data_IF_622731205396
#
_entry.id   IF_622731205396
#
_cell.length_a   1.000
_cell.length_b   1.000
_cell.length_c   1.000
_cell.angle_alpha   90.00
_cell.angle_beta   90.00
_cell.angle_gamma   90.00
#
_symmetry.space_group_name_H-M   'P 1'
#
loop_
_entity.id
_entity.type
_entity.pdbx_description
1 polymer ?
#
# COMPACT_ATOMS: atom_id res chain seq x y z
N UNK A 1 11.48 3.57 18.47
CA UNK A 1 11.46 2.60 18.04
C UNK A 1 12.45 2.30 17.68
N UNK A 2 12.95 0.75 18.00
CA UNK A 2 14.19 -0.18 17.73
C UNK A 2 14.32 -0.45 15.61
N UNK A 3 15.27 0.18 15.90
CA UNK A 3 15.39 -0.41 14.29
C UNK A 3 15.94 -1.92 14.26
N UNK A 4 16.25 -2.46 15.04
CA UNK A 4 16.73 -3.36 15.37
C UNK A 4 15.57 -4.75 15.83
N UNK A 5 14.92 -5.15 15.13
CA UNK A 5 13.62 -5.83 15.41
C UNK A 5 14.22 -6.89 14.50
N UNK A 6 14.04 -8.30 14.93
CA UNK A 6 14.25 -9.73 14.31
C UNK A 6 12.80 -9.61 13.39
N UNK A 7 11.35 -9.46 13.48
CA UNK A 7 10.20 -9.62 12.95
C UNK A 7 9.78 -8.73 12.29
N UNK A 8 10.52 -8.20 11.22
CA UNK A 8 10.04 -6.90 10.69
C UNK A 8 8.50 -7.51 9.97
N UNK A 9 8.41 -8.24 9.50
CA UNK A 9 6.91 -8.49 8.73
C UNK A 9 5.75 -8.33 10.47
N UNK A 10 5.47 -8.83 11.21
CA UNK A 10 4.96 -9.10 12.04
C UNK A 10 4.20 -7.71 12.58
N UNK A 11 5.69 -6.91 12.69
CA UNK A 11 4.98 -5.82 13.38
C UNK A 11 4.81 -4.44 12.15
N UNK A 12 4.84 -4.50 10.88
CA UNK A 12 4.00 -3.99 9.88
C UNK A 12 2.94 -4.47 9.44
N UNK A 13 2.36 -5.85 9.54
CA UNK A 13 1.14 -6.84 10.14
C UNK A 13 0.53 -5.94 10.96
N UNK A 14 0.75 -5.81 12.36
CA UNK A 14 0.16 -5.14 12.94
C UNK A 14 -0.22 -3.96 12.91
N UNK A 15 0.88 -2.93 12.60
CA UNK A 15 1.05 -1.68 11.90
C UNK A 15 -0.51 -1.24 10.56
N UNK A 16 -0.63 -2.44 9.53
CA UNK A 16 -0.99 -2.19 8.32
C UNK A 16 -2.93 -2.46 9.14
N UNK A 17 -2.55 -4.07 9.91
CA UNK A 17 -3.86 -3.90 10.71
C UNK A 17 -4.60 -2.76 11.27
N UNK A 18 -4.35 -1.82 11.51
CA UNK A 18 -4.88 -0.32 12.52
C UNK A 18 -5.53 0.51 11.35
N UNK A 19 -5.24 -0.21 10.17
CA UNK A 19 -6.07 0.74 9.04
C UNK A 19 -5.46 2.44 8.96
N UNK A 20 -3.86 2.28 8.65
CA UNK A 20 -3.25 3.47 9.21
C UNK A 20 -3.64 4.36 8.00
N UNK A 21 -3.55 5.82 7.57
CA UNK A 21 -3.88 6.36 7.04
C UNK A 21 -2.72 6.80 6.06
N UNK A 22 -2.27 7.20 4.84
CA UNK A 22 -1.20 7.36 3.78
C UNK A 22 -0.06 7.97 4.46
N UNK A 23 -0.73 9.10 4.70
CA UNK A 23 0.11 9.90 6.07
C UNK A 23 0.83 9.59 7.03
N UNK A 24 0.65 8.22 7.45
CA UNK A 24 1.43 7.76 8.25
C UNK A 24 2.04 6.78 7.80
N UNK A 25 1.87 6.35 6.77
CA UNK A 25 2.69 5.72 5.74
C UNK A 25 3.90 6.55 5.36
N UNK A 26 3.53 7.31 5.33
CA UNK A 26 4.80 8.45 4.67
C UNK A 26 5.77 8.60 5.73
N UNK A 27 5.39 9.29 7.12
CA UNK A 27 5.75 9.64 8.23
C UNK A 27 6.95 8.50 8.27
N UNK A 28 6.68 7.25 8.41
CA UNK A 28 7.53 6.18 8.57
C UNK A 28 8.33 6.36 7.45
N UNK A 29 7.94 5.88 6.16
CA UNK A 29 9.28 6.22 5.40
C UNK A 29 9.71 7.02 4.99
N UNK A 30 9.76 7.87 6.04
CA UNK A 30 10.41 9.35 5.66
C UNK A 30 11.10 9.28 7.35
N UNK A 31 11.05 8.67 7.98
CA UNK A 31 11.70 8.38 9.35
C UNK A 31 13.17 7.09 8.80
N UNK A 32 12.55 6.30 8.32
CA UNK A 32 13.39 5.35 7.71
C UNK A 32 14.26 6.38 6.77
N UNK A 33 14.35 7.06 5.41
CA UNK A 33 15.04 7.71 4.63
C UNK A 33 16.12 8.44 5.51
N UNK A 34 15.58 9.52 6.34
CA UNK A 34 16.24 10.02 7.45
C UNK A 34 17.10 9.23 8.04
N UNK A 35 16.93 7.99 8.58
CA UNK A 35 17.74 7.22 9.31
C UNK A 35 19.34 6.76 8.46
N UNK A 36 18.73 6.41 7.03
CA UNK A 36 19.39 6.38 5.91
C UNK A 36 20.70 7.30 5.28
N UNK A 37 19.86 8.42 5.51
CA UNK A 37 21.13 9.63 5.12
C UNK A 37 21.66 10.22 6.38
N UNK A 38 21.12 10.07 7.84
CA UNK A 38 22.04 10.05 8.75
C UNK A 38 23.42 8.82 8.59
N UNK A 39 23.03 7.56 8.39
CA UNK A 39 24.18 6.69 8.16
C UNK A 39 25.34 7.34 7.39
N UNK A 40 24.65 7.59 6.10
CA UNK A 40 25.50 7.94 4.85
C UNK A 40 26.29 9.38 5.22
N UNK A 41 25.79 10.20 6.14
CA UNK A 41 26.53 11.60 6.59
C UNK A 41 27.44 11.36 7.74
N UNK A 42 27.89 9.89 8.40
CA UNK A 42 28.37 9.36 9.19
C UNK A 42 29.67 9.20 9.03
N UNK A 43 30.99 9.54 9.47
CA UNK A 43 32.39 9.27 9.50
C UNK A 43 32.13 7.68 9.62
N UNK A 44 33.22 6.76 8.71
CA UNK A 44 33.11 5.24 8.77
C UNK A 44 34.21 4.81 9.87
N UNK A 45 34.92 5.47 10.98
CA UNK A 45 35.46 5.87 11.82
C UNK A 45 35.65 6.38 12.99
N UNK A 46 36.08 6.12 13.92
CA UNK A 46 36.25 7.02 14.79
C UNK A 46 37.22 6.73 16.00
N UNK A 47 38.32 7.49 16.47
CA UNK A 47 39.68 7.53 16.60
C UNK A 47 39.71 7.53 18.52
N UNK A 48 39.41 6.92 19.38
CA UNK A 48 39.49 7.38 20.67
C UNK A 48 41.08 6.90 21.79
N UNK A 49 41.83 8.00 21.33
CA UNK A 49 42.88 8.30 22.18
C UNK A 49 44.41 7.50 20.90
N UNK A 50 44.54 5.60 20.84
CA UNK A 50 45.69 5.33 20.61
C UNK A 50 44.93 4.29 19.65
N UNK A 51 43.83 3.99 19.48
CA UNK A 51 42.48 3.30 19.12
C UNK A 51 41.59 3.87 17.94
N UNK A 52 42.14 3.22 16.72
CA UNK A 52 41.34 3.64 15.37
C UNK A 52 39.61 2.73 15.69
N UNK A 53 38.54 2.88 16.42
CA UNK A 53 37.45 2.25 15.53
C UNK A 53 36.94 2.25 14.13
N UNK A 54 36.63 0.90 13.93
CA UNK A 54 35.78 1.04 12.39
C UNK A 54 34.48 0.99 12.83
N UNK A 55 33.87 1.73 12.35
CA UNK A 55 31.90 2.21 12.20
C UNK A 55 31.40 1.81 11.00
N UNK A 56 32.16 1.05 9.66
CA UNK A 56 31.24 0.76 8.08
C UNK A 56 30.66 -0.51 8.41
N UNK A 57 31.07 -1.38 9.01
CA UNK A 57 30.51 -2.79 9.38
C UNK A 57 28.98 -2.37 9.71
N UNK A 58 29.40 -1.19 10.77
CA UNK A 58 28.04 -1.01 11.79
C UNK A 58 26.78 -0.21 10.82
N UNK A 59 27.27 0.93 10.11
CA UNK A 59 26.79 1.66 9.41
C UNK A 59 26.20 1.47 8.33
N UNK A 60 26.86 0.17 7.67
CA UNK A 60 26.21 -0.95 6.34
C UNK A 60 24.78 -1.56 6.74
N UNK A 61 25.08 -2.31 8.22
CA UNK A 61 23.97 -3.04 9.04
C UNK A 61 23.22 -2.27 9.30
N UNK A 62 22.96 -0.78 9.87
CA UNK A 62 21.95 0.21 9.98
C UNK A 62 21.04 0.35 8.98
N UNK A 63 21.74 0.72 7.32
CA UNK A 63 21.56 0.71 6.44
C UNK A 63 20.77 -0.25 5.77
N UNK A 64 21.16 -1.12 6.18
CA UNK A 64 20.36 -2.36 5.55
C UNK A 64 18.94 -2.57 6.30
N UNK A 65 19.19 -2.60 7.41
CA UNK A 65 17.71 -2.49 8.01
C UNK A 65 16.94 -1.72 7.85
N UNK A 66 17.33 -0.48 7.55
CA UNK A 66 16.50 0.54 7.60
C UNK A 66 15.85 0.49 6.45
N UNK A 67 16.63 0.11 5.38
CA UNK A 67 15.87 -0.41 3.32
C UNK A 67 15.25 -1.48 3.34
N UNK A 68 15.39 -2.28 4.31
CA UNK A 68 14.62 -3.56 4.88
C UNK A 68 13.02 -3.30 5.03
N UNK A 69 13.01 -2.36 5.87
CA UNK A 69 11.92 -1.62 6.78
C UNK A 69 10.88 -1.16 5.88
N UNK A 70 11.60 -0.10 4.94
CA UNK A 70 11.09 0.68 3.95
C UNK A 70 10.12 -0.56 2.61
N UNK A 71 10.96 -1.61 2.36
CA UNK A 71 10.79 -2.43 1.60
C UNK A 71 9.56 -3.12 1.93
N UNK A 72 9.60 -3.75 4.05
CA UNK A 72 8.29 -4.44 3.48
C UNK A 72 7.37 -3.60 4.14
N UNK A 73 7.42 -2.51 4.73
CA UNK A 73 6.27 -1.56 4.48
C UNK A 73 5.82 -1.42 3.50
N UNK A 74 6.61 -1.01 2.39
CA UNK A 74 5.99 -0.91 0.40
C UNK A 74 5.57 -1.78 -0.16
N UNK A 75 5.99 -3.26 0.61
CA UNK A 75 5.17 -4.85 0.28
C UNK A 75 3.80 -4.65 0.82
N UNK A 76 3.88 -4.23 2.18
CA UNK A 76 2.59 -4.29 2.93
C UNK A 76 1.51 -3.27 1.92
N UNK A 77 1.96 -1.93 1.59
CA UNK A 77 1.10 -1.29 1.29
C UNK A 77 0.46 -2.03 -0.01
N UNK A 78 1.47 -2.12 -1.13
CA UNK A 78 1.31 -3.11 -2.48
C UNK A 78 0.10 -3.65 -2.28
N UNK A 79 0.65 -4.89 -1.48
CA UNK A 79 -0.20 -5.84 -1.23
C UNK A 79 -2.19 -5.43 -0.47
N UNK A 80 -1.73 -4.68 0.31
CA UNK A 80 -3.31 -4.09 0.52
C UNK A 80 -3.80 -3.00 -0.79
N UNK A 81 -3.18 -2.24 -1.43
CA UNK A 81 -3.61 -1.89 -2.26
C UNK A 81 -4.07 -2.35 -3.31
N UNK A 82 -3.39 -3.73 -4.30
CA UNK A 82 -4.36 -4.35 -5.01
C UNK A 82 -5.40 -6.00 -4.47
N UNK A 83 -5.63 -5.75 -3.27
CA UNK A 83 -6.64 -6.12 -2.18
C UNK A 83 -8.01 -5.19 -2.24
N UNK A 84 -7.37 -4.13 -2.13
CA UNK A 84 -8.96 -3.06 -2.62
C UNK A 84 -9.15 -3.26 -4.00
N UNK A 85 -8.13 -2.84 -5.10
CA UNK A 85 -8.51 -3.23 -6.67
C UNK A 85 -9.26 -4.39 -6.82
N UNK A 86 -8.94 -5.29 -6.31
CA UNK A 86 -9.41 -6.91 -6.07
C UNK A 86 -10.90 -6.85 -5.48
N UNK A 87 -10.74 -6.23 -4.46
CA UNK A 87 -12.36 -6.51 -3.90
C UNK A 87 -13.62 -5.79 -4.48
N UNK A 88 -12.74 -4.73 -4.96
CA UNK A 88 -14.04 -3.22 -5.93
C UNK A 88 -13.72 -4.28 -7.23
N UNK A 89 -13.50 -4.64 -7.88
CA UNK A 89 -13.55 -5.35 -9.18
C UNK A 89 -14.55 -6.62 -8.75
N UNK A 90 -14.50 -7.40 -7.29
CA UNK A 90 -15.48 -8.38 -7.22
C UNK A 90 -17.23 -7.86 -6.86
N UNK A 91 -16.92 -6.64 -6.13
CA UNK A 91 -17.80 -5.75 -6.19
C UNK A 91 -19.07 -5.59 -7.05
N UNK A 92 -17.86 -5.25 -8.18
CA UNK A 92 -18.66 -4.39 -9.06
C UNK A 92 -19.30 -5.61 -10.28
N UNK A 93 -18.70 -7.07 -10.70
CA UNK A 93 -18.91 -7.86 -10.90
C UNK A 93 -20.23 -8.84 -10.51
N UNK A 94 -20.63 -8.65 -9.22
CA UNK A 94 -21.79 -8.93 -8.01
C UNK A 94 -22.94 -7.71 -8.49
N UNK A 95 -22.41 -7.11 -8.45
CA UNK A 95 -23.81 -5.71 -9.24
C UNK A 95 -24.56 -6.15 -10.76
N UNK A 96 -23.24 -6.08 -11.24
CA UNK A 96 -23.83 -6.67 -12.69
C UNK A 96 -24.34 -7.80 -12.94
N UNK A 97 -23.78 -8.91 -12.34
CA UNK A 97 -24.63 -10.42 -12.26
C UNK A 97 -25.94 -10.37 -11.87
N UNK A 98 -26.46 -9.45 -10.72
CA UNK A 98 -27.93 -9.29 -10.29
C UNK A 98 -28.70 -8.27 -11.17
N UNK A 99 -28.16 -7.33 -12.26
CA UNK A 99 -28.61 -6.51 -13.00
C UNK A 99 -28.92 -6.97 -14.12
N UNK A 100 -28.14 -8.41 -14.34
CA UNK A 100 -28.49 -9.30 -15.73
C UNK A 100 -29.42 -10.40 -15.10
N UNK A 101 -29.69 -10.34 -14.23
CA UNK A 101 -30.91 -11.57 -13.23
C UNK A 101 -32.34 -11.16 -13.55
N UNK A 102 -32.70 -11.54 -14.79
CA UNK A 102 -34.09 -11.35 -15.51
C UNK A 102 -35.17 -11.17 -14.19
N UNK A 103 -35.90 -9.82 -14.71
CA UNK A 103 -37.09 -9.88 -13.54
C UNK A 103 -38.76 -11.08 -13.68
N UNK A 104 -38.66 -12.24 -12.64
CA UNK A 104 -39.34 -12.80 -12.77
C UNK A 104 -40.29 -12.73 -12.19
N UNK A 105 -39.79 -12.19 -10.40
CA UNK A 105 -40.34 -12.29 -9.38
C UNK A 105 -40.70 -10.92 -8.74
N UNK A 106 -41.52 -10.59 -8.35
CA UNK A 106 -41.80 -9.91 -7.18
C UNK A 106 -40.34 -8.87 -6.62
N UNK A 107 -39.84 -10.33 -5.83
CA UNK A 107 -38.59 -10.34 -4.77
C UNK A 107 -37.39 -9.94 -5.89
N UNK A 108 -37.08 -10.44 -6.92
CA UNK A 108 -36.26 -10.40 -8.35
C UNK A 108 -36.57 -8.85 -8.73
N UNK A 109 -37.72 -8.13 -8.39
CA UNK A 109 -37.80 -6.83 -8.97
C UNK A 109 -36.68 -5.81 -7.60
N UNK A 110 -37.41 -6.09 -6.41
CA UNK A 110 -36.68 -5.47 -5.11
C UNK A 110 -35.31 -5.72 -5.25
N UNK A 111 -35.10 -7.24 -5.72
CA UNK A 111 -33.38 -7.09 -5.74
C UNK A 111 -32.59 -6.22 -6.68
N UNK A 112 -33.19 -6.25 -7.79
CA UNK A 112 -32.97 -5.00 -9.40
C UNK A 112 -32.61 -3.59 -8.74
N UNK A 113 -34.07 -3.40 -8.20
CA UNK A 113 -34.12 -1.75 -7.54
C UNK A 113 -32.68 -1.27 -6.67
N UNK A 114 -32.65 -2.70 -5.06
CA UNK A 114 -31.55 -2.16 -4.82
C UNK A 114 -30.09 -2.35 -5.16
N UNK A 115 -29.92 -2.72 -6.27
CA UNK A 115 -28.84 -2.92 -6.90
C UNK A 115 -28.27 -2.01 -7.64
N UNK A 116 -29.52 -1.27 -7.94
CA UNK A 116 -29.50 -0.07 -9.36
C UNK A 116 -29.11 1.10 -7.73
N UNK A 117 -29.77 1.45 -7.04
CA UNK A 117 -29.44 2.34 -6.08
C UNK A 117 -28.10 1.91 -5.14
N UNK A 118 -27.91 0.74 -4.93
CA UNK A 118 -26.43 0.44 -4.56
C UNK A 118 -25.25 0.94 -5.69
N UNK A 119 -25.50 0.79 -6.99
CA UNK A 119 -24.74 1.49 -8.07
C UNK A 119 -25.01 2.89 -7.68
N UNK A 120 -25.90 3.69 -7.64
CA UNK A 120 -25.74 5.17 -7.65
C UNK A 120 -24.56 5.00 -6.33
N UNK A 121 -24.53 4.53 -5.12
CA UNK A 121 -23.54 4.64 -4.16
C UNK A 121 -22.39 4.58 -4.66
N UNK A 122 -22.12 3.38 -5.05
CA UNK A 122 -20.98 2.92 -5.92
C UNK A 122 -20.19 3.98 -6.61
N UNK A 123 -20.90 5.14 -7.13
CA UNK A 123 -20.26 6.31 -8.46
C UNK A 123 -19.42 6.77 -7.28
N UNK A 124 -19.71 7.53 -6.48
CA UNK A 124 -18.91 8.10 -4.85
C UNK A 124 -17.90 7.17 -4.46
N UNK A 125 -17.92 5.77 -4.24
CA UNK A 125 -17.34 5.08 -3.79
C UNK A 125 -16.04 4.77 -4.78
N UNK A 126 -16.14 4.34 -5.70
CA UNK A 126 -15.13 4.16 -7.04
C UNK A 126 -14.78 5.40 -7.02
N UNK A 127 -14.86 6.48 -6.87
CA UNK A 127 -14.08 7.86 -7.34
C UNK A 127 -13.38 7.91 -5.93
N UNK A 128 -13.30 7.72 -5.22
CA UNK A 128 -12.74 7.46 -3.55
C UNK A 128 -11.78 6.50 -3.75
N UNK A 129 -12.17 5.52 -4.16
CA UNK A 129 -11.44 4.06 -4.17
C UNK A 129 -10.28 4.49 -5.11
N UNK A 130 -10.41 4.78 -6.60
CA UNK A 130 -9.16 5.33 -7.50
C UNK A 130 -8.80 6.02 -7.20
N UNK A 131 -8.92 6.97 -6.43
CA UNK A 131 -8.24 8.45 -6.15
C UNK A 131 -7.10 7.37 -4.88
N UNK A 132 -7.59 7.44 -4.27
CA UNK A 132 -6.84 5.99 -2.92
C UNK A 132 -5.80 5.00 -3.83
N UNK A 133 -6.41 4.81 -4.44
CA UNK A 133 -5.54 3.66 -5.17
C UNK A 133 -4.27 4.60 -6.08
N UNK A 134 -4.43 5.25 -6.64
CA UNK A 134 -3.79 6.27 -7.16
C UNK A 134 -2.86 6.98 -6.23
N UNK A 135 -3.18 7.39 -5.17
CA UNK A 135 -2.37 7.96 -4.22
C UNK A 135 -1.39 6.98 -3.30
N UNK A 136 -1.75 5.62 -3.41
CA UNK A 136 -0.83 5.22 -2.60
C UNK A 136 -0.03 4.32 -3.89
N UNK A 137 -0.22 3.93 -5.18
CA UNK A 137 0.54 3.79 -6.14
C UNK A 137 1.58 5.22 -6.15
N UNK A 138 1.09 6.48 -6.20
CA UNK A 138 2.23 7.47 -6.06
C UNK A 138 3.17 7.75 -4.91
N UNK A 139 3.04 7.20 -3.83
CA UNK A 139 3.69 6.88 -2.58
C UNK A 139 4.74 5.91 -2.76
N UNK A 140 4.12 5.48 -2.97
CA UNK A 140 5.01 3.92 -3.47
C UNK A 140 6.05 4.23 -4.52
N UNK A 141 6.01 4.78 -5.65
CA UNK A 141 7.01 5.32 -6.66
C UNK A 141 7.68 6.45 -5.81
N UNK A 142 7.32 7.80 -5.14
CA UNK A 142 8.19 7.96 -4.75
C UNK A 142 9.15 7.72 -3.96
N UNK A 143 9.09 6.54 -3.51
CA UNK A 143 10.04 5.78 -2.30
C UNK A 143 10.62 4.91 -2.91
N UNK A 144 10.30 4.70 -4.06
CA UNK A 144 11.47 3.78 -5.44
C UNK A 144 11.08 2.55 -5.16
N UNK A 145 10.20 2.43 -4.34
CA UNK A 145 9.01 0.70 -4.28
C UNK A 145 8.34 0.34 -5.73
N UNK A 146 9.48 -0.89 -6.08
CA UNK A 146 8.69 -1.17 -7.34
C UNK A 146 7.45 -1.61 -7.42
N UNK A 147 6.53 -1.05 -8.31
CA UNK A 147 5.09 -1.83 -8.03
C UNK A 147 5.12 -2.26 -9.53
N UNK A 148 4.14 -4.20 -9.03
CA UNK A 148 4.20 -5.14 -10.35
C UNK A 148 3.24 -4.57 -11.18
N UNK A 149 3.79 -4.72 -13.02
CA UNK A 149 2.93 -4.35 -13.70
C UNK A 149 1.73 -4.54 -13.49
N UNK A 150 1.64 -6.27 -13.29
CA UNK A 150 0.37 -6.74 -13.21
C UNK A 150 -1.08 -5.71 -12.27
N UNK A 151 -0.42 -4.83 -11.82
CA UNK A 151 -0.91 -4.12 -10.48
C UNK A 151 -1.52 -2.86 -11.18
N UNK A 152 -0.49 -2.55 -12.01
CA UNK A 152 -0.98 -1.23 -13.41
C UNK A 152 -2.02 -1.74 -14.28
N UNK A 153 -1.71 -2.94 -14.94
CA UNK A 153 -2.24 -3.02 -15.64
C UNK A 153 -4.19 -3.23 -15.09
N UNK A 154 -4.22 -3.83 -14.10
CA UNK A 154 -5.69 -4.22 -13.55
C UNK A 154 -6.38 -3.07 -13.11
N UNK A 155 -5.19 -2.04 -12.53
CA UNK A 155 -6.09 -0.16 -12.07
C UNK A 155 -6.08 0.11 -13.75
N UNK A 156 -5.80 0.24 -14.73
CA UNK A 156 -5.81 0.59 -16.31
C UNK A 156 -7.33 -0.68 -16.53
N UNK A 157 -7.64 -1.54 -16.50
CA UNK A 157 -8.85 -2.15 -16.75
C UNK A 157 -9.75 -1.73 -16.00
N UNK A 158 -9.54 -1.45 -14.52
CA UNK A 158 -10.50 -1.22 -13.95
C UNK A 158 -11.33 -0.28 -14.06
N UNK A 159 -10.34 0.84 -14.56
CA UNK A 159 -10.71 2.43 -15.00
C UNK A 159 -11.78 2.34 -16.50
N UNK A 160 -11.08 1.72 -16.93
CA UNK A 160 -11.48 1.69 -18.59
C UNK A 160 -13.48 0.86 -18.75
N UNK A 161 -13.28 -0.32 -17.53
CA UNK A 161 -14.49 -1.19 -17.21
C UNK A 161 -15.42 -0.28 -16.31
N UNK A 162 -15.08 0.93 -15.48
CA UNK A 162 -15.71 1.83 -14.77
C UNK A 162 -16.01 2.93 -15.91
N UNK A 163 -15.55 3.38 -17.18
CA UNK A 163 -15.78 4.46 -17.66
C UNK A 163 -16.79 3.93 -18.94
N UNK A 164 -16.73 3.08 -19.34
CA UNK A 164 -17.73 1.94 -20.18
C UNK A 164 -19.07 1.68 -20.07
#
# INVERSE_FOLDING_TARGET
>A
RHIWVVDKPSKVDKFAARNPTLLQYDDNFTLYSNVVEEMDSMRPYIDIHCVRLNLRPFLEDVRKHAKEWKAELGSRLASSTRTIMVTFQTKMAELREELERGVNELDSFKRVLQAITDIGNTLVDAELTFRDVEERHHTLRLQSIEIPEEDLELLAQLKAEWIA
#
